data_IF_626464127041
#
_entry.id   IF_626464127041
#
_cell.length_a   1.000
_cell.length_b   1.000
_cell.length_c   1.000
_cell.angle_alpha   90.00
_cell.angle_beta   90.00
_cell.angle_gamma   90.00
#
_symmetry.space_group_name_H-M   'P 1'
#
loop_
_entity.id
_entity.type
_entity.pdbx_description
1 polymer ?
#
# COMPACT_ATOMS: atom_id res chain seq x y z
N UNK A 1 9.83 -22.89 -12.71
CA UNK A 1 11.19 -23.91 -12.04
C UNK A 1 12.43 -23.16 -11.83
N UNK A 2 12.57 -22.79 -10.55
CA UNK A 2 13.96 -22.02 -9.99
C UNK A 2 14.71 -22.94 -9.94
N UNK A 3 14.94 -24.25 -10.00
CA UNK A 3 15.48 -25.34 -9.72
C UNK A 3 15.58 -25.76 -8.48
N UNK A 4 17.01 -26.06 -7.93
CA UNK A 4 17.32 -26.89 -6.56
C UNK A 4 16.86 -25.61 -5.21
N UNK A 5 17.10 -24.25 -5.46
CA UNK A 5 17.14 -22.57 -4.21
C UNK A 5 16.94 -21.92 -5.22
N UNK A 6 15.78 -21.11 -4.53
CA UNK A 6 15.08 -20.14 -4.88
C UNK A 6 16.03 -19.13 -4.76
N UNK A 7 15.61 -18.40 -6.12
CA UNK A 7 17.21 -16.70 -5.79
C UNK A 7 16.39 -16.06 -4.84
N UNK A 8 15.76 -16.02 -3.99
CA UNK A 8 15.75 -15.16 -3.38
C UNK A 8 16.04 -14.64 -1.76
N UNK A 9 17.42 -15.32 -1.37
CA UNK A 9 18.86 -15.44 -0.69
C UNK A 9 19.27 -14.01 -1.46
N UNK A 10 19.79 -14.12 -2.70
CA UNK A 10 20.42 -13.48 -3.22
C UNK A 10 19.98 -12.14 -4.02
N UNK A 11 18.57 -12.17 -4.43
CA UNK A 11 17.51 -11.21 -4.63
C UNK A 11 17.29 -10.32 -3.42
N UNK A 12 16.94 -10.71 -2.36
CA UNK A 12 17.25 -9.69 -0.65
C UNK A 12 18.44 -8.99 -0.70
N UNK A 13 19.65 -9.88 -0.49
CA UNK A 13 21.14 -9.16 -0.65
C UNK A 13 21.10 -7.89 -1.77
N UNK A 14 20.73 -8.10 -3.07
CA UNK A 14 21.26 -7.12 -3.73
C UNK A 14 19.83 -5.79 -3.64
N UNK A 15 18.75 -6.31 -2.95
CA UNK A 15 17.77 -4.88 -2.74
C UNK A 15 18.41 -4.18 -1.23
N UNK A 16 19.05 -4.95 -0.57
CA UNK A 16 19.63 -4.23 0.25
C UNK A 16 20.91 -3.49 -0.15
N UNK A 17 21.68 -3.69 -0.69
CA UNK A 17 22.21 -2.81 -1.70
C UNK A 17 22.25 -1.93 -1.99
N UNK A 18 20.92 -2.17 -3.13
CA UNK A 18 20.30 -0.76 -3.80
C UNK A 18 19.77 0.26 -3.05
N UNK A 19 19.39 0.52 -1.55
CA UNK A 19 19.05 2.03 -1.07
C UNK A 19 19.47 2.75 -1.26
N UNK A 20 18.43 4.01 -1.42
CA UNK A 20 18.56 4.85 -2.04
C UNK A 20 17.58 6.11 -1.63
N UNK A 21 17.71 6.95 -1.55
CA UNK A 21 16.40 8.69 -1.48
C UNK A 21 15.38 8.23 -2.00
N UNK A 22 15.74 7.77 -3.09
CA UNK A 22 14.91 7.74 -4.32
C UNK A 22 14.97 6.35 -4.89
N UNK A 23 13.70 6.05 -5.33
CA UNK A 23 13.14 4.81 -6.04
C UNK A 23 11.74 4.59 -6.77
N UNK A 24 11.82 3.85 -7.35
CA UNK A 24 10.95 3.85 -9.07
C UNK A 24 9.45 2.93 -7.99
N UNK A 25 8.37 3.71 -7.82
CA UNK A 25 7.19 2.46 -7.86
C UNK A 25 6.64 1.63 -8.73
N UNK A 26 5.98 0.83 -8.24
CA UNK A 26 4.98 0.52 -9.39
C UNK A 26 5.81 -1.12 -9.78
N UNK A 27 5.86 -1.08 -11.37
CA UNK A 27 6.14 -2.72 -11.15
C UNK A 27 8.02 -2.73 -10.83
N UNK A 28 8.09 -2.85 -9.75
CA UNK A 28 9.52 -2.84 -9.52
C UNK A 28 10.26 -3.74 -8.00
N UNK A 29 11.07 -4.75 -7.43
CA UNK A 29 10.62 -5.24 -6.30
C UNK A 29 9.64 -6.20 -5.90
N UNK A 30 9.32 -6.07 -4.80
CA UNK A 30 8.09 -6.86 -4.36
C UNK A 30 7.04 -6.45 -5.29
N UNK A 31 7.03 -5.30 -5.87
CA UNK A 31 5.65 -4.78 -6.77
C UNK A 31 6.06 -5.65 -8.50
N UNK A 32 6.86 -6.42 -8.65
CA UNK A 32 7.03 -6.86 -9.94
C UNK A 32 5.65 -7.58 -10.19
N UNK A 33 5.79 -8.53 -9.36
CA UNK A 33 4.39 -9.80 -9.63
C UNK A 33 3.66 -9.47 -8.97
N UNK A 34 3.32 -8.26 -8.01
CA UNK A 34 2.10 -8.16 -7.39
C UNK A 34 0.88 -7.54 -8.33
N UNK A 35 -0.73 -8.19 -7.58
CA UNK A 35 -1.52 -8.20 -8.15
C UNK A 35 -2.86 -7.99 -7.33
N UNK A 36 -4.07 -6.90 -7.57
CA UNK A 36 -4.74 -6.93 -7.06
C UNK A 36 -6.08 -7.37 -7.67
N UNK A 37 -7.56 -7.43 -7.68
CA UNK A 37 -8.75 -7.63 -8.40
C UNK A 37 -8.89 -7.19 -9.74
N UNK A 38 -8.19 -7.81 -10.61
CA UNK A 38 -8.22 -7.32 -12.27
C UNK A 38 -7.50 -6.48 -12.12
N UNK A 39 -6.74 -6.37 -11.70
CA UNK A 39 -5.48 -5.21 -12.22
C UNK A 39 -4.43 -5.87 -11.30
N UNK A 40 -3.14 -5.40 -12.46
CA UNK A 40 -1.69 -5.24 -11.66
C UNK A 40 -1.38 -4.52 -10.23
N UNK A 41 -0.93 -5.10 -9.74
CA UNK A 41 -0.59 -3.85 -8.07
C UNK A 41 0.73 -3.46 -8.13
N UNK A 42 1.24 -3.09 -7.27
CA UNK A 42 2.72 -2.84 -7.41
C UNK A 42 3.28 -2.98 -5.91
N UNK A 43 4.41 -1.76 -6.15
CA UNK A 43 5.36 -1.01 -4.83
C UNK A 43 4.65 0.38 -4.97
N UNK A 44 3.94 1.02 -3.72
CA UNK A 44 3.89 2.25 -3.70
C UNK A 44 4.09 3.03 -2.66
N UNK A 45 4.87 4.05 -2.56
CA UNK A 45 4.49 4.56 -1.57
C UNK A 45 4.15 5.91 -1.24
N UNK A 46 3.85 6.99 -0.01
CA UNK A 46 3.61 8.07 0.23
C UNK A 46 4.22 9.12 1.49
N UNK A 47 4.34 9.76 1.46
CA UNK A 47 4.58 10.46 2.81
C UNK A 47 3.74 11.76 3.22
N UNK A 48 2.98 11.84 4.36
CA UNK A 48 2.40 12.97 5.27
C UNK A 48 3.40 14.35 6.21
N UNK A 49 3.49 15.31 5.97
CA UNK A 49 4.19 15.78 7.21
C UNK A 49 2.81 16.73 8.03
N UNK A 50 3.14 16.57 9.17
CA UNK A 50 1.92 17.25 10.29
C UNK A 50 2.47 18.42 10.35
N UNK A 51 1.43 19.04 10.97
CA UNK A 51 1.66 20.60 11.56
C UNK A 51 2.45 20.27 12.36
N UNK A 52 2.61 19.46 13.40
CA UNK A 52 3.96 19.57 14.28
C UNK A 52 5.38 19.32 13.63
N UNK A 53 5.20 19.34 12.50
CA UNK A 53 6.82 19.20 11.59
C UNK A 53 7.03 17.73 11.18
N UNK A 54 6.30 16.67 12.27
CA UNK A 54 6.90 15.21 12.21
C UNK A 54 6.21 14.46 10.43
N UNK A 55 7.19 13.78 9.98
CA UNK A 55 6.85 13.06 9.02
C UNK A 55 6.68 11.77 9.11
N UNK A 56 5.47 11.40 8.56
CA UNK A 56 4.78 10.01 8.21
C UNK A 56 5.44 9.44 6.33
N UNK A 57 5.91 8.62 6.46
CA UNK A 57 5.97 7.38 4.88
C UNK A 57 5.83 6.01 5.49
N UNK A 58 5.23 5.83 4.42
CA UNK A 58 4.47 4.41 3.95
C UNK A 58 5.06 4.50 2.67
N UNK A 59 5.63 2.78 2.89
CA UNK A 59 6.05 1.83 1.51
C UNK A 59 4.86 0.63 1.71
N UNK A 60 4.48 -0.01 0.81
CA UNK A 60 3.43 -0.99 0.46
C UNK A 60 3.49 -1.82 -0.83
N UNK A 61 3.87 -3.17 -0.91
CA UNK A 61 3.82 -4.03 -1.72
C UNK A 61 2.30 -4.45 -1.47
N UNK A 62 1.96 -3.70 -2.75
CA UNK A 62 0.50 -3.81 -2.93
C UNK A 62 -0.19 -5.12 -3.70
N UNK A 63 -0.33 -6.39 -3.27
CA UNK A 63 -0.80 -7.88 -2.88
C UNK A 63 -2.15 -7.89 -3.05
N UNK A 64 -3.08 -7.16 -2.65
CA UNK A 64 -4.24 -7.93 -2.12
C UNK A 64 -5.17 -8.88 -2.78
N UNK A 65 -5.97 -9.33 -1.86
CA UNK A 65 -7.05 -10.36 -2.41
C UNK A 65 -8.01 -9.83 -3.31
N UNK A 66 -8.79 -8.30 -2.19
CA UNK A 66 -9.65 -7.26 -2.77
C UNK A 66 -9.20 -6.62 -4.01
N UNK A 67 -10.41 -5.84 -4.10
CA UNK A 67 -9.85 -4.46 -5.32
C UNK A 67 -9.60 -3.21 -4.71
N UNK A 68 -8.83 -2.94 -5.13
CA UNK A 68 -8.07 -1.45 -4.51
C UNK A 68 -8.80 -0.11 -5.57
N UNK A 69 -9.87 -0.30 -6.92
CA UNK A 69 -10.63 0.76 -7.21
C UNK A 69 -12.00 0.18 -7.13
N UNK A 70 -12.74 1.14 -6.92
CA UNK A 70 -14.22 1.15 -6.97
C UNK A 70 -14.60 0.25 -7.94
N UNK A 71 -15.79 -0.84 -7.80
CA UNK A 71 -15.92 -1.90 -8.96
C UNK A 71 -14.47 -2.34 -9.74
N UNK A 72 -15.39 -2.33 -11.55
CA UNK A 72 -14.29 -2.21 -12.19
C UNK A 72 -13.82 -1.12 -12.72
N UNK A 73 -13.87 -0.07 -12.11
CA UNK A 73 -13.41 1.68 -12.70
C UNK A 73 -11.98 2.07 -12.00
N UNK A 74 -12.20 3.22 -12.59
CA UNK A 74 -10.62 3.80 -12.48
C UNK A 74 -10.29 4.01 -11.00
N UNK A 75 -11.82 4.66 -10.31
CA UNK A 75 -11.79 5.55 -8.83
C UNK A 75 -11.21 4.58 -8.00
N UNK A 76 -10.04 4.73 -7.16
CA UNK A 76 -9.63 4.30 -5.83
C UNK A 76 -10.85 4.38 -5.20
N UNK A 77 -10.79 3.46 -3.91
CA UNK A 77 -11.13 4.06 -2.33
C UNK A 77 -10.33 5.10 -1.57
N UNK A 78 -9.54 5.00 -2.33
CA UNK A 78 -8.16 5.67 -1.09
C UNK A 78 -8.40 7.56 -1.38
N UNK A 79 -9.96 8.05 -2.53
CA UNK A 79 -9.70 8.68 -3.40
C UNK A 79 -9.81 10.45 -2.47
N UNK A 80 -10.58 9.99 -0.98
CA UNK A 80 -10.65 11.54 0.20
C UNK A 80 -9.11 11.89 0.46
N UNK A 81 -8.22 10.67 0.39
CA UNK A 81 -7.33 10.93 0.94
C UNK A 81 -6.18 11.77 -0.11
N UNK A 82 -6.20 11.33 -1.06
CA UNK A 82 -5.27 11.78 -2.60
C UNK A 82 -4.97 13.26 -2.36
N UNK A 83 -3.24 13.51 -2.11
CA UNK A 83 -2.91 15.23 -2.37
C UNK A 83 -2.58 14.99 -3.67
N UNK A 84 -3.02 16.25 -4.37
CA UNK A 84 -3.11 16.88 -5.75
C UNK A 84 -3.73 15.57 -7.18
N UNK A 85 -3.04 14.81 -7.93
CA UNK A 85 -3.16 13.89 -8.77
C UNK A 85 -2.25 12.68 -8.27
N UNK A 86 -1.63 12.54 -7.36
CA UNK A 86 -1.04 11.76 -7.20
C UNK A 86 -0.99 10.01 -7.76
N UNK A 87 -2.22 9.98 -7.63
CA UNK A 87 -3.15 8.32 -8.33
C UNK A 87 -4.02 9.07 -9.33
N UNK A 88 -4.17 10.16 -10.08
CA UNK A 88 -4.99 10.36 -11.10
C UNK A 88 -5.90 11.28 -10.72
N UNK A 89 -6.24 11.99 -9.88
CA UNK A 89 -7.30 12.82 -9.04
C UNK A 89 -8.14 12.63 -9.63
N UNK A 90 -9.21 11.74 -9.69
CA UNK A 90 -10.08 10.84 -10.21
C UNK A 90 -11.52 11.26 -8.94
N UNK A 91 -11.42 11.67 -7.57
CA UNK A 91 -12.22 11.47 -7.16
C UNK A 91 -12.81 10.32 -6.94
N UNK A 92 -14.35 10.13 -5.99
CA UNK A 92 -15.20 9.09 -6.41
C UNK A 92 -16.17 8.91 -7.47
N UNK A 93 -16.41 8.12 -8.18
CA UNK A 93 -17.18 7.92 -9.31
C UNK A 93 -18.66 8.85 -9.06
N UNK A 94 -19.20 9.38 -9.81
CA UNK A 94 -20.56 9.97 -10.04
C UNK A 94 -21.28 9.81 -10.86
N UNK A 95 -22.36 9.02 -11.30
CA UNK A 95 -22.90 8.26 -10.17
C UNK A 95 -22.28 7.20 -9.33
N UNK A 96 -22.34 6.61 -7.98
CA UNK A 96 -21.55 5.68 -7.60
C UNK A 96 -21.81 4.22 -8.31
N UNK A 97 -21.44 3.46 -9.08
CA UNK A 97 -21.55 2.35 -9.61
C UNK A 97 -22.65 1.26 -8.94
N UNK A 98 -23.66 1.12 -9.22
CA UNK A 98 -24.42 -0.16 -8.80
C UNK A 98 -23.81 -1.28 -7.68
N UNK A 99 -22.69 -1.73 -8.67
CA UNK A 99 -22.04 -3.13 -8.09
C UNK A 99 -20.34 -2.42 -7.33
N UNK A 100 -20.68 -1.19 -6.88
CA UNK A 100 -19.36 -0.87 -5.79
C UNK A 100 -19.32 -1.56 -4.81
N UNK A 101 -20.34 -1.88 -4.14
CA UNK A 101 -20.18 -3.03 -2.72
C UNK A 101 -20.00 -4.32 -2.98
N UNK A 102 -20.26 -4.90 -4.71
CA UNK A 102 -20.29 -6.21 -4.60
C UNK A 102 -18.14 -6.89 -4.46
N UNK A 103 -18.53 -7.89 -4.00
CA UNK A 103 -17.28 -8.67 -3.68
C UNK A 103 -16.26 -9.31 -4.61
N UNK A 104 -15.19 -8.02 -5.09
CA UNK A 104 -14.29 -8.78 -5.90
C UNK A 104 -13.03 -9.15 -5.45
N UNK A 105 -12.70 -10.29 -5.88
CA UNK A 105 -11.44 -11.26 -5.62
C UNK A 105 -10.51 -12.04 -6.60
N UNK A 106 -9.44 -11.63 -6.14
CA UNK A 106 -8.48 -11.37 -7.16
C UNK A 106 -8.21 -12.90 -8.39
N UNK A 107 -8.79 -13.95 -7.24
CA UNK A 107 -8.50 -15.44 -7.99
C UNK A 107 -9.86 -15.88 -7.84
N UNK A 108 -11.01 -15.31 -7.48
CA UNK A 108 -12.28 -15.98 -7.17
C UNK A 108 -12.89 -17.42 -7.90
N UNK A 109 -12.29 -17.81 -9.10
CA UNK A 109 -12.38 -18.82 -9.63
C UNK A 109 -11.39 -19.51 -9.82
N UNK A 110 -10.09 -19.15 -9.25
CA UNK A 110 -8.83 -19.82 -9.25
C UNK A 110 -8.47 -19.91 -7.70
N UNK A 111 -8.26 -21.65 -7.34
CA UNK A 111 -7.67 -22.09 -6.11
C UNK A 111 -5.70 -21.45 -6.58
N UNK A 112 -5.75 -20.12 -6.37
CA UNK A 112 -4.16 -19.85 -6.46
C UNK A 112 -3.85 -19.39 -5.08
N UNK A 113 -2.55 -19.64 -4.47
CA UNK A 113 -2.53 -19.47 -3.19
C UNK A 113 -2.46 -17.98 -2.29
N UNK A 114 -2.16 -17.77 -1.07
CA UNK A 114 -2.10 -16.81 -0.51
C UNK A 114 -1.78 -15.31 -0.95
N UNK A 115 -2.42 -14.22 -0.91
CA UNK A 115 -2.56 -12.75 -0.96
C UNK A 115 -1.52 -12.67 0.47
N UNK A 116 -0.92 -11.48 0.02
CA UNK A 116 0.02 -10.72 0.82
C UNK A 116 0.05 -9.64 0.68
N UNK A 117 -0.32 -8.33 1.27
CA UNK A 117 -0.09 -7.21 0.80
C UNK A 117 1.13 -6.43 2.29
N UNK A 118 2.49 -6.79 2.27
CA UNK A 118 3.15 -6.36 2.77
C UNK A 118 3.78 -4.83 2.48
N UNK A 119 3.73 -4.38 3.96
CA UNK A 119 4.09 -2.62 4.24
C UNK A 119 4.86 -2.35 5.14
N UNK A 120 5.57 -1.49 5.40
CA UNK A 120 6.26 -0.44 6.01
C UNK A 120 5.84 0.90 6.74
N UNK A 121 5.35 1.26 7.42
CA UNK A 121 5.22 2.39 7.99
C UNK A 121 6.36 3.16 8.90
N UNK A 122 6.57 4.34 8.71
CA UNK A 122 7.79 5.17 9.13
C UNK A 122 7.73 6.49 9.38
N UNK A 123 8.28 6.42 10.54
CA UNK A 123 8.14 8.15 11.31
C UNK A 123 9.72 8.88 11.96
N UNK A 124 9.20 10.03 11.66
CA UNK A 124 10.65 11.00 12.48
C UNK A 124 10.64 11.20 14.43
N UNK A 125 9.36 11.13 14.43
CA UNK A 125 8.93 11.56 15.72
C UNK A 125 9.55 10.51 16.65
N UNK A 126 9.90 10.87 17.91
CA UNK A 126 10.28 9.80 19.15
C UNK A 126 9.16 9.00 19.55
N UNK A 127 8.60 7.84 19.19
CA UNK A 127 8.03 6.62 19.55
C UNK A 127 8.99 5.80 20.82
N UNK A 128 8.19 5.14 21.70
CA UNK A 128 8.33 3.98 22.29
C UNK A 128 7.81 3.05 21.43
N UNK A 129 8.61 1.41 21.74
CA UNK A 129 8.05 0.52 21.11
C UNK A 129 6.49 -0.23 21.23
N UNK A 130 5.61 0.37 22.39
CA UNK A 130 4.45 0.50 22.51
C UNK A 130 3.23 1.44 21.32
N UNK A 131 3.94 2.71 21.32
CA UNK A 131 3.35 3.86 20.42
C UNK A 131 4.04 3.07 18.99
N UNK A 132 5.24 2.74 18.82
CA UNK A 132 5.57 1.88 17.35
C UNK A 132 4.49 1.20 16.70
N UNK A 133 3.99 -0.30 18.08
CA UNK A 133 2.66 -0.92 17.53
C UNK A 133 1.71 -0.50 17.34
N UNK A 134 1.47 0.72 17.82
CA UNK A 134 -0.05 1.08 18.11
C UNK A 134 0.54 2.00 16.21
N UNK A 135 1.26 2.65 15.93
CA UNK A 135 1.44 2.86 14.59
C UNK A 135 1.13 2.27 13.77
N UNK A 136 1.79 0.45 13.80
CA UNK A 136 1.88 -0.29 12.74
C UNK A 136 0.06 -0.69 12.87
N UNK A 137 -0.56 -0.66 14.06
CA UNK A 137 -1.84 -0.84 13.96
C UNK A 137 -2.46 0.03 13.14
N UNK A 138 -2.88 1.43 13.45
CA UNK A 138 -3.03 2.62 12.43
C UNK A 138 -2.91 2.28 11.16
N UNK A 139 -1.99 2.20 10.65
CA UNK A 139 -1.43 1.94 9.24
C UNK A 139 -2.40 0.48 8.85
N UNK A 140 -3.06 -0.04 9.61
CA UNK A 140 -3.85 -1.12 9.22
C UNK A 140 -5.01 -0.58 8.55
N UNK A 141 -5.72 0.64 9.11
CA UNK A 141 -6.99 1.19 8.81
C UNK A 141 -6.91 1.99 7.20
N UNK A 142 -5.46 2.25 6.87
CA UNK A 142 -4.95 2.37 5.60
C UNK A 142 -5.68 1.38 4.64
N UNK A 143 -5.21 0.03 4.61
CA UNK A 143 -5.68 -0.99 4.29
C UNK A 143 -7.33 -0.76 3.94
N UNK A 144 -7.96 -0.98 4.99
CA UNK A 144 -9.55 -0.85 4.68
C UNK A 144 -10.33 0.36 4.03
N UNK A 145 -9.21 1.48 3.96
CA UNK A 145 -9.58 2.55 3.18
C UNK A 145 -9.38 2.72 1.82
N UNK A 146 -8.38 1.82 1.12
CA UNK A 146 -7.69 1.58 -0.02
C UNK A 146 -8.11 0.59 -0.36
N UNK A 147 -8.97 -0.82 -0.39
CA UNK A 147 -8.87 -2.22 -0.17
C UNK A 147 -10.24 -2.92 0.10
N UNK A 148 -10.98 -2.92 -0.63
CA UNK A 148 -12.57 -3.59 -0.36
C UNK A 148 -12.76 -5.02 -0.81
N UNK A 149 -12.75 -6.10 -0.15
CA UNK A 149 -12.46 -6.16 1.39
C UNK A 149 -11.03 -6.20 1.06
N UNK A 150 -10.43 -6.43 2.84
CA UNK A 150 -9.57 -6.90 2.99
C UNK A 150 -9.09 -7.13 4.30
N UNK A 151 -8.14 -7.72 4.66
CA UNK A 151 -8.25 -8.27 5.98
C UNK A 151 -8.74 -9.92 6.23
N UNK A 152 -9.05 -10.11 4.39
CA UNK A 152 -9.91 -11.86 4.72
C UNK A 152 -8.86 -12.87 4.98
N UNK A 153 -9.07 -14.14 5.41
CA UNK A 153 -8.42 -15.09 5.49
C UNK A 153 -7.63 -15.51 4.63
N UNK A 154 -7.52 -15.69 3.19
CA UNK A 154 -6.87 -15.19 2.13
C UNK A 154 -5.57 -14.33 2.05
N UNK A 155 -5.66 -13.38 3.00
CA UNK A 155 -4.82 -11.90 2.71
C UNK A 155 -3.56 -12.17 4.27
N UNK A 156 -2.60 -12.32 3.89
CA UNK A 156 -1.23 -12.41 4.75
C UNK A 156 -1.27 -10.58 5.29
N UNK A 157 -1.80 -9.79 5.44
CA UNK A 157 -1.23 -8.71 5.38
C UNK A 157 -0.47 -8.14 6.62
N UNK A 158 0.69 -7.12 6.42
CA UNK A 158 1.57 -7.50 7.62
C UNK A 158 2.22 -6.15 7.46
N UNK A 159 2.32 -5.04 8.31
CA UNK A 159 2.88 -4.05 8.93
C UNK A 159 3.80 -3.78 9.60
N UNK A 160 5.04 -3.17 9.30
CA UNK A 160 6.10 -2.97 10.22
C UNK A 160 6.16 -1.56 10.42
N UNK A 161 6.53 -1.55 11.73
CA UNK A 161 6.83 0.23 12.04
C UNK A 161 7.51 0.42 12.54
N UNK A 162 8.36 1.61 11.97
CA UNK A 162 9.80 2.03 12.38
C UNK A 162 9.48 4.11 13.36
N UNK A 163 10.37 4.06 14.15
CA UNK A 163 10.32 5.76 14.25
C UNK A 163 12.12 5.56 14.95
N UNK A 164 12.31 6.90 13.68
CA UNK A 164 13.79 7.27 13.61
C UNK A 164 14.35 8.23 15.02
N UNK A 165 13.23 8.64 15.72
CA UNK A 165 13.54 9.68 16.66
C UNK A 165 14.18 11.26 16.25
N UNK A 166 14.26 11.59 14.77
CA UNK A 166 15.61 12.47 13.99
C UNK A 166 14.73 13.13 14.62
N UNK A 167 13.33 13.69 14.48
CA UNK A 167 13.11 14.99 14.79
C UNK A 167 13.19 15.65 16.07
N UNK A 168 13.54 15.11 17.04
CA UNK A 168 13.34 15.12 18.73
C UNK A 168 12.28 15.35 19.08
N UNK A 169 10.79 15.18 18.83
CA UNK A 169 9.65 15.44 18.53
C UNK A 169 9.05 14.40 19.78
N UNK A 170 8.51 14.90 20.94
CA UNK A 170 7.95 13.62 21.63
C UNK A 170 6.37 14.22 21.37
N UNK A 171 5.43 13.20 21.10
CA UNK A 171 4.28 13.64 21.06
C UNK A 171 3.08 13.91 21.96
N UNK A 172 2.50 15.13 21.93
CA UNK A 172 1.39 15.09 23.54
C UNK A 172 0.45 13.98 22.90
N UNK A 173 -0.27 13.75 23.80
CA UNK A 173 -1.63 12.65 23.83
C UNK A 173 -2.57 13.05 22.18
N UNK A 174 -2.97 14.52 22.28
CA UNK A 174 -3.39 14.51 21.04
C UNK A 174 -2.62 15.08 19.68
N UNK A 175 -1.48 15.26 19.62
CA UNK A 175 -0.90 15.50 18.37
C UNK A 175 -0.67 13.83 18.08
N UNK A 176 -0.81 12.92 19.23
CA UNK A 176 -0.56 11.33 18.66
C UNK A 176 -1.82 10.87 17.93
N UNK A 177 -2.80 11.20 18.17
CA UNK A 177 -4.46 11.11 17.15
C UNK A 177 -4.19 11.59 16.33
N UNK A 178 -3.34 12.68 15.72
CA UNK A 178 -3.48 13.06 14.16
C UNK A 178 -2.24 12.32 13.59
N UNK A 179 -1.10 11.99 14.56
CA UNK A 179 0.12 10.99 14.12
C UNK A 179 -0.63 9.61 13.37
N UNK A 180 -1.76 9.00 14.38
CA UNK A 180 -1.94 7.69 14.08
C UNK A 180 -2.96 7.58 12.59
N UNK A 181 -4.07 8.51 12.67
CA UNK A 181 -5.15 9.06 11.89
C UNK A 181 -4.70 9.61 10.15
N UNK A 182 -3.57 10.12 9.91
CA UNK A 182 -2.69 10.24 9.19
C UNK A 182 -1.87 9.42 8.78
N UNK A 183 -1.50 8.24 9.85
CA UNK A 183 -0.40 7.05 9.21
C UNK A 183 -1.48 6.15 8.26
N UNK A 184 -2.91 6.18 8.89
CA UNK A 184 -3.76 5.15 7.85
C UNK A 184 -3.86 5.88 6.74
N UNK A 185 -4.34 7.19 6.44
CA UNK A 185 -4.05 7.95 4.94
C UNK A 185 -3.12 7.95 4.36
N UNK A 186 -2.23 7.79 5.11
CA UNK A 186 -0.59 7.59 4.29
C UNK A 186 -0.59 6.03 3.69
N UNK A 187 -0.52 5.57 4.40
CA UNK A 187 -1.30 3.76 3.92
C UNK A 187 -1.81 3.55 3.08
N UNK A 188 -3.23 4.40 2.90
CA UNK A 188 -4.17 4.12 1.94
C UNK A 188 -3.60 4.95 0.62
N UNK A 189 -2.86 6.27 0.70
CA UNK A 189 -2.40 6.74 -0.57
C UNK A 189 -1.18 5.88 -0.93
N UNK A 190 -0.54 5.51 -0.25
CA UNK A 190 0.81 4.48 -0.84
C UNK A 190 0.20 3.25 -1.31
N UNK A 191 -0.68 2.49 -0.85
CA UNK A 191 -1.37 1.45 -1.71
C UNK A 191 -1.71 1.69 -2.66
N UNK A 192 -2.95 3.50 -3.03
CA UNK A 192 -3.36 3.13 -4.37
C UNK A 192 -2.25 4.00 -5.59
N UNK A 193 -1.16 4.06 -5.05
CA UNK A 193 0.13 4.49 -5.74
C UNK A 193 0.39 3.85 -6.36
N UNK A 194 0.67 2.45 -5.41
CA UNK A 194 1.35 1.39 -6.69
C UNK A 194 1.00 0.70 -7.57
N UNK A 195 -0.76 0.61 -7.06
CA UNK A 195 -1.56 0.11 -8.28
C UNK A 195 -1.74 0.96 -9.32
N UNK A 196 -1.14 2.68 -9.11
CA UNK A 196 -1.08 3.35 -10.02
C UNK A 196 -0.09 3.08 -11.29
N UNK A 197 0.84 3.35 -10.33
CA UNK A 197 2.28 3.03 -11.16
C UNK A 197 2.63 2.19 -11.50
N UNK A 198 2.06 0.84 -11.63
CA UNK A 198 2.29 -0.11 -12.06
C UNK A 198 2.79 0.21 -13.69
N UNK A 199 3.07 -0.98 -14.11
CA UNK A 199 3.49 -0.84 -15.41
C UNK A 199 3.50 -2.21 -16.62
N UNK A 200 2.83 -2.33 -17.62
CA UNK A 200 2.81 -3.89 -18.28
C UNK A 200 4.03 -4.33 -18.04
N UNK A 201 4.30 -5.91 -18.14
CA UNK A 201 5.12 -6.69 -18.40
C UNK A 201 4.46 -7.76 -18.84
N UNK A 202 5.84 -8.26 -19.83
CA UNK A 202 5.68 -9.91 -21.01
C UNK A 202 4.66 -10.89 -20.00
N UNK A 203 3.72 -11.14 -20.02
CA UNK A 203 3.22 -12.07 -19.51
C UNK A 203 2.55 -12.05 -18.03
N UNK A 204 1.77 -10.76 -18.13
CA UNK A 204 1.02 -10.46 -17.34
C UNK A 204 -0.64 -11.15 -17.20
N UNK A 205 -0.60 -11.25 -16.01
CA UNK A 205 -2.28 -12.23 -15.90
C UNK A 205 -3.76 -11.27 -16.04
N UNK A 206 -2.89 -9.45 -15.55
CA UNK A 206 -4.11 -8.29 -15.45
C UNK A 206 -3.66 -7.23 -16.09
N UNK A 207 -4.45 -6.73 -16.83
CA UNK A 207 -4.05 -5.04 -16.93
C UNK A 207 -3.60 -4.27 -15.85
N UNK A 208 -2.54 -3.07 -16.41
CA UNK A 208 -2.38 -2.42 -15.64
C UNK A 208 -3.42 -0.88 -15.45
N UNK A 209 -3.56 0.01 -14.04
CA UNK A 209 -4.29 0.52 -14.33
C UNK A 209 -4.73 1.46 -15.23
N UNK A 210 -3.24 2.18 -16.00
CA UNK A 210 -3.47 2.90 -16.68
C UNK A 210 -4.04 2.37 -18.06
N UNK A 211 -4.37 1.28 -18.13
CA UNK A 211 -5.40 0.76 -19.71
C UNK A 211 -5.86 0.94 -19.52
N UNK A 212 -6.84 1.26 -18.38
CA UNK A 212 -8.65 1.46 -18.31
C UNK A 212 -9.03 2.92 -18.72
#
# INVERSE_FOLDING_TARGET
NWGRYAPYRDLGYEAAQAVGSDFALGTVGAGTGALSSGLKGGLGSASTVLDSGVTIGALAAVNPTGSVTIARSRHFWAAPFEIGDEFGGLGYPFPMPEDAKSILLKFRDRQVGGNTTIAVIATDAVLTKAAAKRLAISAHDGFVRAIWPTHTPADGDLVFALATGKSGIELAPNDAIDLYAAAGATMARAISRGVFAATPADGDLFPVWSSR
#
